data_IF_487846815060
#
_entry.id   IF_487846815060
#
_cell.length_a   1.000
_cell.length_b   1.000
_cell.length_c   1.000
_cell.angle_alpha   90.00
_cell.angle_beta   90.00
_cell.angle_gamma   90.00
#
_symmetry.space_group_name_H-M   'P 1'
#
loop_
_entity.id
_entity.type
_entity.pdbx_description
1 polymer ?
#
# COMPACT_ATOMS: atom_id res chain seq x y z
N UNK A 1 51.12 0.27 -23.12
CA UNK A 1 50.55 0.84 -22.41
C UNK A 1 51.13 1.86 -21.80
N UNK A 2 51.58 3.15 -22.04
CA UNK A 2 52.05 4.51 -21.45
C UNK A 2 51.53 5.12 -20.37
N UNK A 3 52.11 5.84 -19.49
CA UNK A 3 51.89 6.37 -18.29
C UNK A 3 50.94 7.27 -18.44
N UNK A 4 50.41 7.72 -19.90
CA UNK A 4 49.38 8.81 -20.12
C UNK A 4 48.18 7.81 -20.55
N UNK A 5 48.25 6.80 -20.91
CA UNK A 5 46.47 6.01 -21.31
C UNK A 5 46.54 5.84 -19.88
N UNK A 6 47.17 4.99 -19.01
CA UNK A 6 46.75 4.57 -17.59
C UNK A 6 46.34 5.82 -16.72
N UNK A 7 46.94 7.29 -17.00
CA UNK A 7 46.30 8.46 -16.01
C UNK A 7 44.85 8.83 -17.13
N UNK A 8 44.68 8.74 -18.41
CA UNK A 8 43.12 8.80 -19.15
C UNK A 8 42.60 7.27 -18.83
N UNK A 9 42.48 6.17 -18.61
CA UNK A 9 41.86 5.33 -18.14
C UNK A 9 41.51 5.22 -16.66
N UNK A 10 42.41 5.63 -15.89
CA UNK A 10 41.75 6.20 -14.38
C UNK A 10 40.96 7.29 -14.59
N UNK A 11 41.05 8.90 -15.02
CA UNK A 11 40.01 9.13 -14.93
C UNK A 11 38.56 8.58 -15.66
N UNK A 12 38.70 8.05 -16.73
CA UNK A 12 37.61 7.40 -17.23
C UNK A 12 36.53 6.50 -16.03
N UNK A 13 37.82 5.29 -15.18
CA UNK A 13 36.86 4.70 -14.52
C UNK A 13 36.23 5.88 -13.17
N UNK A 14 36.84 7.11 -12.96
CA UNK A 14 37.01 7.80 -11.50
C UNK A 14 35.34 8.31 -12.11
N UNK A 15 35.26 8.70 -13.18
CA UNK A 15 33.84 9.19 -13.79
C UNK A 15 32.70 8.52 -13.89
N UNK A 16 32.98 6.81 -14.31
CA UNK A 16 32.36 5.50 -14.34
C UNK A 16 31.82 5.33 -13.01
N UNK A 17 32.67 5.43 -11.95
CA UNK A 17 32.28 5.23 -10.69
C UNK A 17 31.50 6.23 -10.11
N UNK A 18 31.65 6.97 -10.37
CA UNK A 18 30.79 8.40 -9.84
C UNK A 18 29.43 8.08 -10.59
N UNK A 19 29.63 8.48 -11.60
CA UNK A 19 27.68 7.98 -12.19
C UNK A 19 27.09 6.59 -11.58
N UNK A 20 27.92 5.23 -11.27
CA UNK A 20 27.37 4.14 -10.97
C UNK A 20 27.02 4.75 -9.35
N UNK A 21 27.46 5.66 -8.43
CA UNK A 21 27.33 5.93 -7.58
C UNK A 21 26.03 6.99 -7.18
N UNK A 22 25.79 7.61 -8.18
CA UNK A 22 24.46 8.55 -8.74
C UNK A 22 23.33 7.55 -8.78
N UNK A 23 23.66 6.22 -9.47
CA UNK A 23 22.95 5.79 -9.92
C UNK A 23 22.32 4.53 -8.73
N UNK A 24 22.84 4.05 -8.00
CA UNK A 24 22.54 2.94 -6.90
C UNK A 24 22.07 4.42 -5.85
N UNK A 25 22.50 5.69 -5.68
CA UNK A 25 21.38 6.38 -4.42
C UNK A 25 20.52 6.59 -5.17
N UNK A 26 20.17 7.11 -6.42
CA UNK A 26 18.96 6.69 -7.40
C UNK A 26 17.74 5.81 -6.46
N UNK A 27 18.31 4.62 -7.12
CA UNK A 27 17.56 3.11 -6.55
C UNK A 27 17.50 3.17 -5.40
N UNK A 28 18.17 3.34 -4.25
CA UNK A 28 18.03 3.23 -3.33
C UNK A 28 16.99 3.66 -2.65
N UNK A 29 16.65 5.80 -3.77
CA UNK A 29 15.74 6.49 -2.57
C UNK A 29 14.43 5.49 -3.37
N UNK A 30 14.45 5.13 -4.58
CA UNK A 30 13.02 4.42 -4.94
C UNK A 30 12.77 3.10 -4.35
N UNK A 31 13.65 2.31 -3.77
CA UNK A 31 13.20 1.42 -2.75
C UNK A 31 12.50 2.22 -1.97
N UNK A 32 13.45 2.89 -0.68
CA UNK A 32 12.74 3.64 0.64
C UNK A 32 11.02 4.32 0.25
N UNK A 33 11.02 4.66 -1.15
CA UNK A 33 9.88 5.00 -1.48
C UNK A 33 8.89 4.22 -2.00
N UNK A 34 9.27 2.88 -2.53
CA UNK A 34 8.20 2.01 -3.01
C UNK A 34 8.34 1.05 -1.43
N UNK A 35 8.79 0.92 -0.54
CA UNK A 35 8.84 0.54 1.07
C UNK A 35 7.68 0.94 1.66
N UNK A 36 7.89 2.64 1.65
CA UNK A 36 7.14 3.28 2.10
C UNK A 36 5.52 3.14 1.42
N UNK A 37 5.41 2.91 0.17
CA UNK A 37 3.65 2.42 -0.16
C UNK A 37 3.46 1.44 -0.31
N UNK A 38 4.06 0.15 -0.02
CA UNK A 38 3.98 -1.34 0.11
C UNK A 38 3.33 -1.02 1.86
N UNK A 39 3.73 -0.30 2.38
CA UNK A 39 3.75 -0.45 4.05
C UNK A 39 1.86 0.08 4.26
N UNK A 40 2.24 1.16 3.68
CA UNK A 40 0.98 2.16 3.21
C UNK A 40 -0.77 1.14 2.50
N UNK A 41 0.07 0.36 1.77
CA UNK A 41 -1.01 -0.50 0.93
C UNK A 41 -1.59 -1.65 1.45
N UNK A 42 -0.76 -1.94 2.68
CA UNK A 42 -0.96 -3.23 3.76
C UNK A 42 -1.56 -2.88 4.39
N UNK A 43 -1.34 -1.62 5.24
CA UNK A 43 -2.30 -1.56 5.91
C UNK A 43 -3.61 -0.80 5.68
N UNK A 44 -3.75 -0.95 4.34
CA UNK A 44 -5.23 -0.31 3.47
C UNK A 44 -6.02 -1.33 3.25
N UNK A 45 -5.03 -2.45 2.84
CA UNK A 45 -5.79 -3.94 2.56
C UNK A 45 -6.23 -4.60 4.15
N UNK A 46 -5.40 -4.67 4.73
CA UNK A 46 -5.92 -5.05 6.23
C UNK A 46 -7.47 -4.67 6.65
N UNK A 47 -7.28 -3.06 6.50
CA UNK A 47 -8.26 -2.46 6.67
C UNK A 47 -9.38 -2.78 5.95
N UNK A 48 -9.52 -3.03 4.69
CA UNK A 48 -10.77 -3.46 3.56
C UNK A 48 -10.77 -5.02 3.88
N UNK A 49 -10.05 -5.56 4.39
CA UNK A 49 -10.31 -7.08 4.72
C UNK A 49 -11.35 -7.38 5.82
N UNK A 50 -10.80 -6.59 6.72
CA UNK A 50 -11.72 -6.08 8.52
C UNK A 50 -13.65 -5.91 8.39
N UNK A 51 -13.56 -4.52 6.89
CA UNK A 51 -14.93 -4.22 6.83
C UNK A 51 -15.52 -5.20 5.65
N UNK A 52 -14.83 -6.14 4.82
CA UNK A 52 -15.26 -6.72 4.30
C UNK A 52 -16.09 -8.43 5.14
N UNK A 53 -14.90 -8.74 6.21
CA UNK A 53 -15.61 -9.51 7.65
C UNK A 53 -16.55 -9.22 7.77
N UNK A 54 -16.61 -7.94 8.57
CA UNK A 54 -17.56 -7.16 9.30
C UNK A 54 -18.63 -7.35 8.46
N UNK A 55 -18.78 -7.15 6.98
CA UNK A 55 -20.47 -6.98 6.04
C UNK A 55 -20.75 -8.53 5.73
N UNK A 56 -19.75 -9.84 5.33
CA UNK A 56 -20.23 -10.85 5.51
C UNK A 56 -20.86 -11.39 6.67
N UNK A 57 -20.06 -11.37 8.16
CA UNK A 57 -21.05 -11.64 9.06
C UNK A 57 -22.52 -11.01 9.20
N UNK A 58 -22.50 -9.59 8.85
CA UNK A 58 -23.60 -8.80 8.69
C UNK A 58 -24.55 -9.29 7.62
N UNK A 59 -24.31 -9.68 6.78
CA UNK A 59 -25.26 -10.06 6.10
C UNK A 59 -25.67 -11.74 6.15
N UNK A 60 -24.68 -12.74 6.61
CA UNK A 60 -25.22 -14.15 7.07
C UNK A 60 -26.42 -13.86 8.72
N UNK A 61 -25.90 -12.75 9.24
CA UNK A 61 -27.16 -12.52 10.23
C UNK A 61 -28.58 -12.00 9.82
N UNK A 62 -28.57 -11.41 8.61
CA UNK A 62 -29.56 -10.66 8.16
C UNK A 62 -30.47 -11.95 7.13
N UNK A 63 -29.52 -12.75 7.09
CA UNK A 63 -30.23 -14.01 6.35
C UNK A 63 -31.27 -15.39 7.38
N UNK A 64 -30.64 -14.69 8.39
CA UNK A 64 -31.72 -15.26 9.72
C UNK A 64 -32.60 -14.41 10.29
N UNK A 65 -33.17 -13.62 9.57
CA UNK A 65 -34.03 -12.53 10.70
C UNK A 65 -35.08 -12.58 9.64
N UNK A 66 -36.15 -12.94 10.10
CA UNK A 66 -37.63 -13.43 9.33
C UNK A 66 -38.40 -11.96 9.25
N UNK A 67 -38.02 -11.40 9.81
CA UNK A 67 -38.77 -9.83 10.27
C UNK A 67 -38.11 -8.96 8.98
N UNK A 68 -38.60 -8.55 7.85
CA UNK A 68 -37.99 -7.89 6.88
C UNK A 68 -37.90 -6.36 7.51
N UNK A 69 -38.94 -5.70 8.60
CA UNK A 69 -38.14 -4.26 9.41
C UNK A 69 -37.30 -4.96 10.35
N UNK A 70 -36.78 -5.89 10.68
CA UNK A 70 -35.50 -6.33 11.15
C UNK A 70 -34.64 -6.29 10.94
N UNK A 71 -34.47 -7.22 9.70
CA UNK A 71 -33.90 -7.44 8.59
C UNK A 71 -33.08 -5.69 8.40
N UNK A 72 -33.79 -4.72 7.58
CA UNK A 72 -33.24 -3.58 7.13
C UNK A 72 -32.70 -3.02 8.46
N UNK A 73 -33.06 -2.66 9.51
CA UNK A 73 -32.78 -2.27 11.21
C UNK A 73 -31.17 -2.76 10.78
N UNK A 74 -30.98 -3.66 10.71
CA UNK A 74 -29.92 -4.60 10.80
C UNK A 74 -28.94 -4.32 9.99
N UNK A 75 -28.79 -4.38 9.04
CA UNK A 75 -28.04 -3.94 7.71
C UNK A 75 -27.61 -2.10 7.63
N UNK A 76 -28.44 -1.47 8.31
CA UNK A 76 -28.41 0.11 8.69
C UNK A 76 -27.55 -0.06 9.18
N UNK A 77 -27.85 -0.38 11.17
CA UNK A 77 -26.61 -0.64 11.80
C UNK A 77 -25.45 -1.31 10.89
N UNK A 78 -24.97 -1.52 10.38
CA UNK A 78 -24.04 -2.58 9.40
C UNK A 78 -23.28 -1.26 8.80
N UNK A 79 -24.02 -0.34 7.86
CA UNK A 79 -23.85 0.23 7.05
C UNK A 79 -23.21 1.46 8.50
N UNK A 80 -23.80 2.02 9.24
CA UNK A 80 -23.26 3.24 10.13
C UNK A 80 -22.30 2.44 10.69
N UNK A 81 -22.08 1.55 11.46
CA UNK A 81 -21.02 0.68 12.37
C UNK A 81 -19.44 1.31 11.26
N UNK A 82 -19.90 1.00 9.87
CA UNK A 82 -18.68 0.79 8.48
C UNK A 82 -18.41 2.40 8.53
N UNK A 83 -19.25 3.28 8.46
CA UNK A 83 -18.67 4.93 8.46
C UNK A 83 -18.28 5.38 9.68
N UNK A 84 -18.28 4.57 10.53
CA UNK A 84 -18.02 5.36 12.00
C UNK A 84 -16.73 4.75 12.22
N UNK A 85 -16.13 3.42 11.71
CA UNK A 85 -14.68 2.81 12.17
C UNK A 85 -14.17 3.23 10.87
N UNK A 86 -14.53 3.82 9.81
CA UNK A 86 -13.93 4.15 8.59
C UNK A 86 -13.95 5.28 7.97
N UNK A 87 -14.40 6.54 8.41
CA UNK A 87 -14.58 7.87 8.14
C UNK A 87 -15.00 8.00 6.58
N UNK A 88 -15.04 6.97 5.97
CA UNK A 88 -15.67 7.50 4.49
C UNK A 88 -16.46 5.95 3.85
N UNK A 89 -17.44 6.37 4.64
CA UNK A 89 -18.13 4.70 3.53
C UNK A 89 -19.33 5.66 2.56
N UNK A 90 -18.75 6.26 1.87
CA UNK A 90 -19.79 6.43 0.63
C UNK A 90 -20.49 5.47 -0.62
N UNK A 91 -20.79 4.61 0.17
CA UNK A 91 -21.28 3.88 -0.96
C UNK A 91 -22.54 4.51 -1.63
#
# INVERSE_FOLDING_TARGET
>A
MTINEIIEENRELQVQYSRAINTITALENRVLVLQKKLEALRKENEKLRSQRDILLRGIEIALQISSKEKQDLHLKKIIEKLKEETGEFTG
#
